data_IF_967960364637
#
_entry.id   IF_967960364637
#
_cell.length_a   1.000
_cell.length_b   1.000
_cell.length_c   1.000
_cell.angle_alpha   90.00
_cell.angle_beta   90.00
_cell.angle_gamma   90.00
#
_symmetry.space_group_name_H-M   'P 1'
#
loop_
_entity.id
_entity.type
_entity.pdbx_description
1 polymer ?
#
# COMPACT_ATOMS: atom_id res chain seq x y z
N UNK A 1 -3.51 3.70 22.18
CA UNK A 1 -2.40 4.59 23.45
C UNK A 1 -1.32 4.44 23.01
N UNK A 2 -0.22 3.54 22.14
CA UNK A 2 1.35 3.83 22.08
C UNK A 2 1.05 5.17 20.66
N UNK A 3 0.37 4.59 19.53
CA UNK A 3 0.86 5.39 18.65
C UNK A 3 0.46 6.84 18.99
N UNK A 4 -0.07 7.64 19.16
CA UNK A 4 -0.70 8.66 20.02
C UNK A 4 0.38 9.58 21.19
N UNK A 5 0.98 8.67 21.31
CA UNK A 5 2.20 8.94 22.30
C UNK A 5 3.92 9.13 21.42
N UNK A 6 3.54 8.29 20.86
CA UNK A 6 4.79 8.68 19.47
C UNK A 6 4.61 9.02 19.05
N UNK A 7 3.36 9.93 18.49
CA UNK A 7 3.31 11.10 17.90
C UNK A 7 3.53 12.29 18.63
N UNK A 8 3.14 12.31 19.98
CA UNK A 8 3.41 13.87 21.03
C UNK A 8 4.97 13.84 20.73
N UNK A 9 5.65 12.58 21.14
CA UNK A 9 6.86 12.67 20.89
C UNK A 9 7.74 13.34 20.26
N UNK A 10 7.23 12.77 18.60
CA UNK A 10 8.00 13.14 17.44
C UNK A 10 7.62 14.90 17.31
N UNK A 11 6.18 15.02 17.21
CA UNK A 11 6.37 16.53 17.56
C UNK A 11 7.20 17.50 18.53
N UNK A 12 7.20 16.68 19.68
CA UNK A 12 8.12 17.41 20.38
C UNK A 12 9.82 17.49 20.15
N UNK A 13 9.90 16.54 19.43
CA UNK A 13 11.41 16.42 18.84
C UNK A 13 12.01 16.61 17.84
N UNK A 14 10.92 16.97 16.97
CA UNK A 14 11.34 17.33 15.58
C UNK A 14 11.63 16.11 14.84
N UNK A 15 10.86 15.24 15.33
CA UNK A 15 11.60 14.14 14.45
C UNK A 15 10.51 13.28 13.77
N UNK A 16 11.32 12.61 12.67
CA UNK A 16 9.65 12.12 11.24
C UNK A 16 9.53 10.46 11.83
N UNK A 17 8.27 10.43 12.01
CA UNK A 17 7.81 9.45 12.38
C UNK A 17 6.63 8.42 11.44
N UNK A 18 7.30 7.38 11.02
CA UNK A 18 6.71 6.83 10.04
C UNK A 18 6.04 5.46 11.14
N UNK A 19 5.03 4.32 10.88
CA UNK A 19 4.49 3.45 11.03
C UNK A 19 4.08 2.72 9.84
N UNK A 20 4.14 1.44 9.95
CA UNK A 20 4.17 0.25 9.08
C UNK A 20 3.57 -0.54 9.66
N UNK A 21 2.55 -1.52 8.97
CA UNK A 21 1.80 -2.23 9.80
C UNK A 21 2.24 -3.49 10.08
N UNK A 22 3.71 -3.75 9.77
CA UNK A 22 4.63 -4.97 9.94
C UNK A 22 6.29 -4.24 10.17
N UNK A 23 6.71 -4.58 11.20
CA UNK A 23 8.05 -4.21 11.61
C UNK A 23 8.90 -5.93 12.04
N UNK A 24 8.86 -6.69 11.16
CA UNK A 24 9.30 -7.99 10.85
C UNK A 24 10.91 -7.46 10.22
N UNK A 25 11.86 -7.61 11.00
CA UNK A 25 13.05 -7.59 10.32
C UNK A 25 13.51 -9.35 9.61
N UNK A 26 13.48 -9.53 8.33
CA UNK A 26 14.37 -10.51 8.10
C UNK A 26 15.69 -10.64 7.30
N UNK A 27 16.44 -10.91 8.32
CA UNK A 27 17.98 -10.82 8.27
C UNK A 27 18.31 -9.71 7.55
N UNK A 28 19.96 -9.52 7.22
CA UNK A 28 20.65 -8.69 6.47
C UNK A 28 20.11 -8.99 5.06
N UNK A 29 19.88 -7.67 4.30
CA UNK A 29 19.45 -7.92 2.92
C UNK A 29 20.62 -8.12 1.83
N UNK A 30 20.91 -9.16 0.97
CA UNK A 30 21.48 -9.78 -0.12
C UNK A 30 21.67 -8.74 -0.86
N UNK A 31 21.09 -7.79 -1.47
CA UNK A 31 21.02 -7.11 -2.19
C UNK A 31 21.21 -5.87 -1.98
N UNK A 32 21.95 -4.38 -1.63
CA UNK A 32 21.11 -2.99 -0.94
C UNK A 32 22.05 -1.94 -2.15
N UNK A 33 21.56 -0.74 -2.50
CA UNK A 33 19.71 -0.96 -2.20
C UNK A 33 18.87 -1.79 -3.29
N UNK A 34 17.95 -2.49 -2.60
CA UNK A 34 17.13 -3.18 -3.48
C UNK A 34 16.44 -1.97 -4.06
N UNK A 35 16.46 -3.12 -5.59
CA UNK A 35 15.45 -2.51 -6.89
C UNK A 35 14.35 -2.42 -6.51
N UNK A 36 13.52 -1.45 -6.18
CA UNK A 36 11.97 -2.18 -6.31
C UNK A 36 11.20 -0.97 -7.72
N UNK A 37 10.46 -2.41 -8.32
CA UNK A 37 9.85 -1.81 -9.60
C UNK A 37 8.30 -1.39 -9.49
N UNK A 38 7.97 -1.60 -8.10
CA UNK A 38 6.61 -1.24 -7.90
C UNK A 38 6.52 0.19 -7.70
N UNK A 39 5.59 0.28 -8.77
CA UNK A 39 5.04 2.31 -8.99
C UNK A 39 4.07 2.33 -7.87
N UNK A 40 4.10 2.57 -6.85
CA UNK A 40 3.12 2.78 -5.47
C UNK A 40 3.85 3.14 -4.30
N UNK A 41 3.13 3.46 -3.38
CA UNK A 41 3.46 4.13 -2.22
C UNK A 41 4.92 4.79 -1.31
N UNK A 42 5.52 3.82 -1.96
CA UNK A 42 7.15 4.06 -1.63
C UNK A 42 7.83 4.91 -2.23
N UNK A 43 7.10 6.16 -3.36
CA UNK A 43 7.54 7.70 -3.74
C UNK A 43 7.32 8.38 -2.48
N UNK A 44 6.08 8.07 -2.37
CA UNK A 44 5.31 8.60 -1.40
C UNK A 44 6.20 8.72 0.70
N UNK A 45 6.90 7.74 0.61
CA UNK A 45 7.49 7.21 1.75
C UNK A 45 9.21 8.02 1.63
N UNK A 46 9.39 7.42 0.17
CA UNK A 46 10.80 8.75 0.18
C UNK A 46 10.94 9.95 -0.10
N UNK A 47 9.94 10.69 -0.57
CA UNK A 47 9.03 12.34 -0.58
C UNK A 47 9.21 12.74 0.81
N UNK A 48 8.88 11.92 1.71
CA UNK A 48 8.64 12.16 3.44
C UNK A 48 10.04 11.94 4.14
N UNK A 49 10.92 11.04 3.72
CA UNK A 49 11.92 10.67 4.32
C UNK A 49 13.00 12.04 3.67
N UNK A 50 12.82 12.39 2.40
CA UNK A 50 14.03 13.47 1.71
C UNK A 50 13.75 14.71 2.19
N UNK A 51 12.45 14.94 2.08
CA UNK A 51 11.53 16.31 3.32
C UNK A 51 12.42 16.65 4.60
N UNK A 52 12.12 17.95 4.94
CA UNK A 52 12.21 18.50 6.10
C UNK A 52 10.91 18.65 6.68
N UNK A 53 9.68 18.03 6.17
CA UNK A 53 8.67 18.07 6.93
C UNK A 53 7.90 17.02 7.70
N UNK A 54 7.66 17.54 9.06
CA UNK A 54 7.17 16.92 9.93
C UNK A 54 5.58 16.80 10.43
N UNK A 55 5.21 15.57 10.57
CA UNK A 55 3.74 15.35 11.19
C UNK A 55 3.73 13.85 10.69
N UNK A 56 2.04 14.13 10.64
CA UNK A 56 1.67 12.96 10.10
C UNK A 56 1.37 13.52 8.56
N UNK A 57 1.20 12.24 7.96
CA UNK A 57 0.85 12.24 6.31
C UNK A 57 0.04 11.34 6.12
N UNK A 58 -1.11 11.03 5.10
CA UNK A 58 -1.60 10.30 4.81
C UNK A 58 -0.89 10.26 3.46
N UNK A 59 -0.78 8.92 3.26
CA UNK A 59 -0.30 8.32 1.87
C UNK A 59 -1.40 6.92 1.70
N UNK A 60 -1.91 7.65 0.43
CA UNK A 60 -3.21 6.37 0.14
C UNK A 60 -4.27 7.14 -0.96
N UNK A 61 -4.94 6.10 -1.55
CA UNK A 61 -5.79 6.86 -2.82
C UNK A 61 -6.90 7.34 -2.36
N UNK A 62 -6.60 8.45 -2.74
CA UNK A 62 -8.22 9.40 -2.56
C UNK A 62 -9.59 9.08 -3.77
N UNK A 63 -8.88 8.41 -4.62
CA UNK A 63 -9.97 7.82 -5.73
C UNK A 63 -10.83 6.66 -4.81
N UNK A 64 -12.54 7.08 -4.49
CA UNK A 64 -13.18 6.40 -4.08
C UNK A 64 -13.46 4.99 -4.78
N UNK A 65 -13.65 4.05 -4.36
CA UNK A 65 -14.57 2.82 -5.36
C UNK A 65 -15.14 2.37 -4.71
N UNK A 66 -16.34 1.70 -4.62
CA UNK A 66 -16.61 0.63 -3.75
C UNK A 66 -16.18 -0.88 -3.68
N UNK A 67 -16.98 -1.47 -2.82
CA UNK A 67 -16.23 -2.90 -2.93
C UNK A 67 -16.99 -3.83 -3.64
N UNK A 68 -18.48 -3.14 -4.23
CA UNK A 68 -19.16 -4.14 -5.11
C UNK A 68 -17.61 -3.64 -7.23
N UNK A 69 -17.56 -2.54 -6.76
CA UNK A 69 -16.24 -1.99 -8.17
C UNK A 69 -14.96 -2.70 -8.06
N UNK A 70 -14.75 -2.87 -6.99
CA UNK A 70 -13.26 -3.53 -6.90
C UNK A 70 -13.62 -5.57 -6.86
N UNK A 71 -14.65 -6.12 -6.91
CA UNK A 71 -14.99 -7.15 -6.98
C UNK A 71 -15.48 -7.17 -8.46
N UNK A 72 -16.09 -6.50 -9.09
CA UNK A 72 -16.20 -6.51 -10.74
C UNK A 72 -14.34 -6.21 -11.39
N UNK A 73 -14.21 -5.54 -10.96
CA UNK A 73 -12.37 -5.24 -11.37
C UNK A 73 -11.61 -6.45 -10.96
N UNK A 74 -11.58 -7.30 -10.45
CA UNK A 74 -11.23 -8.65 -9.84
C UNK A 74 -12.00 -9.52 -10.94
N UNK A 75 -13.03 -9.47 -10.84
CA UNK A 75 -13.62 -10.85 -12.16
C UNK A 75 -13.28 -10.37 -13.27
N UNK A 76 -13.23 -9.55 -13.73
CA UNK A 76 -12.69 -8.62 -15.26
C UNK A 76 -11.78 -9.56 -15.59
N UNK A 77 -10.42 -9.34 -14.60
CA UNK A 77 -8.60 -9.59 -14.36
C UNK A 77 -8.90 -11.47 -14.28
N UNK A 78 -9.33 -11.58 -13.42
CA UNK A 78 -8.90 -13.04 -13.23
C UNK A 78 -9.92 -14.25 -13.51
N UNK A 79 -11.42 -14.11 -13.59
CA UNK A 79 -11.87 -15.20 -13.54
C UNK A 79 -13.30 -14.49 -14.39
N UNK A 80 -13.77 -13.88 -15.55
CA UNK A 80 -15.09 -13.38 -16.00
C UNK A 80 -16.25 -14.22 -15.38
N UNK A 81 -16.45 -15.66 -15.19
CA UNK A 81 -17.71 -16.31 -14.72
C UNK A 81 -17.53 -16.68 -13.00
N UNK A 82 -17.11 -15.94 -12.71
CA UNK A 82 -16.61 -15.71 -10.90
C UNK A 82 -17.65 -15.07 -10.24
N UNK A 83 -18.46 -16.01 -9.60
CA UNK A 83 -20.09 -15.23 -8.89
C UNK A 83 -19.52 -14.20 -7.67
N UNK A 84 -19.82 -13.12 -7.81
CA UNK A 84 -20.36 -12.27 -6.93
C UNK A 84 -21.04 -12.28 -5.23
N UNK A 85 -20.60 -12.52 -4.67
CA UNK A 85 -21.91 -12.56 -3.10
C UNK A 85 -21.72 -11.65 -2.50
N UNK A 86 -23.07 -11.16 -2.21
CA UNK A 86 -23.28 -9.83 -1.14
C UNK A 86 -23.30 -10.60 0.28
N UNK A 87 -22.99 -9.64 0.94
CA UNK A 87 -22.78 -10.01 2.25
C UNK A 87 -22.96 -9.14 3.59
N UNK A 88 -23.69 -9.20 4.36
CA UNK A 88 -24.06 -7.92 5.21
C UNK A 88 -22.63 -7.14 5.94
N UNK A 89 -22.47 -6.18 5.96
CA UNK A 89 -21.07 -5.16 6.73
C UNK A 89 -21.15 -6.14 7.89
N UNK A 90 -19.98 -6.25 8.36
CA UNK A 90 -19.62 -6.37 9.72
C UNK A 90 -19.92 -5.42 10.69
N UNK A 91 -20.20 -4.92 12.07
CA UNK A 91 -20.13 -3.95 13.11
C UNK A 91 -18.47 -2.73 12.70
N UNK A 92 -17.66 -3.90 12.47
CA UNK A 92 -15.83 -3.43 12.50
C UNK A 92 -15.39 -2.61 11.44
N UNK A 93 -16.22 -3.48 10.17
CA UNK A 93 -16.24 -2.11 8.70
C UNK A 93 -16.46 -1.18 8.72
N UNK A 94 -15.05 -0.48 8.07
CA UNK A 94 -15.06 0.98 7.88
C UNK A 94 -15.79 1.40 6.56
N UNK A 95 -16.85 2.19 7.23
CA UNK A 95 -17.93 2.48 6.19
C UNK A 95 -17.67 3.50 4.99
N UNK A 96 -16.33 4.23 5.28
CA UNK A 96 -15.61 4.73 4.20
C UNK A 96 -14.19 5.02 4.15
N UNK A 97 -13.39 4.58 3.70
CA UNK A 97 -12.02 4.57 3.35
C UNK A 97 -11.54 5.55 2.32
N UNK A 98 -11.53 6.77 2.53
CA UNK A 98 -11.10 7.90 1.54
C UNK A 98 -9.92 8.36 2.46
N UNK A 99 -8.65 8.07 2.29
CA UNK A 99 -8.00 9.16 2.89
C UNK A 99 -7.66 10.99 2.49
N UNK A 100 -7.78 11.86 3.45
CA UNK A 100 -7.20 13.17 3.00
C UNK A 100 -6.05 12.95 2.65
N UNK A 101 -5.08 12.94 1.54
CA UNK A 101 -4.25 13.12 1.26
C UNK A 101 -3.36 15.42 0.81
N UNK A 102 -4.47 16.07 1.65
CA UNK A 102 -4.39 17.49 0.43
C UNK A 102 -2.98 18.04 1.31
N UNK A 103 -2.85 17.18 2.60
CA UNK A 103 -1.21 17.80 3.41
C UNK A 103 0.09 17.10 2.39
N UNK A 104 0.17 15.64 1.91
CA UNK A 104 0.91 14.81 0.96
C UNK A 104 1.23 15.31 -0.56
N UNK A 105 -0.17 16.30 -0.88
CA UNK A 105 0.18 17.04 -2.45
C UNK A 105 0.87 17.98 -2.21
N UNK A 106 0.77 19.10 -1.16
CA UNK A 106 1.11 20.35 -1.02
C UNK A 106 2.31 20.23 -0.88
N UNK A 107 2.84 19.99 0.23
CA UNK A 107 4.19 19.35 1.05
C UNK A 107 5.12 18.15 0.29
N UNK A 108 4.98 17.20 0.12
CA UNK A 108 5.31 16.23 -0.90
C UNK A 108 5.59 16.49 -2.09
N UNK A 109 4.81 16.97 -2.69
CA UNK A 109 4.14 17.10 -4.07
C UNK A 109 3.96 15.39 -4.88
N UNK A 110 3.65 14.52 -4.04
CA UNK A 110 3.39 13.67 -3.62
C UNK A 110 1.83 13.12 -4.20
N UNK A 111 1.28 12.51 -4.84
CA UNK A 111 -0.23 12.13 -4.99
C UNK A 111 0.10 10.22 -5.47
N UNK A 112 -0.78 9.22 -5.76
CA UNK A 112 -1.04 8.34 -6.51
C UNK A 112 -1.03 7.86 -8.18
N UNK A 113 -0.59 7.83 -8.63
CA UNK A 113 -0.11 7.84 -10.27
C UNK A 113 -1.03 6.95 -11.03
N UNK A 114 -1.08 5.51 -10.23
CA UNK A 114 -1.81 4.45 -10.63
C UNK A 114 -3.08 4.53 -9.96
N UNK A 115 -4.20 3.71 -10.95
CA UNK A 115 -4.98 3.72 -10.62
C UNK A 115 -5.86 2.17 -10.44
N UNK A 116 -6.71 1.94 -9.55
CA UNK A 116 -7.15 0.37 -9.48
C UNK A 116 -7.35 -0.16 -10.97
N UNK A 117 -7.51 0.25 -11.89
CA UNK A 117 -7.97 -0.78 -13.25
C UNK A 117 -6.62 -0.63 -14.10
N UNK A 118 -5.55 0.24 -13.70
CA UNK A 118 -3.91 -0.17 -14.02
C UNK A 118 -3.55 -0.91 -12.99
N UNK A 119 -3.49 -0.65 -11.84
CA UNK A 119 -2.28 -1.51 -10.80
C UNK A 119 -2.95 -3.28 -10.91
N UNK A 120 -4.36 -3.69 -10.40
CA UNK A 120 -4.80 -4.76 -10.77
C UNK A 120 -4.11 -5.66 -11.32
N UNK A 121 -4.49 -5.36 -12.94
CA UNK A 121 -3.39 -6.04 -13.78
C UNK A 121 -2.14 -6.49 -13.57
N UNK A 122 -1.34 -5.64 -13.18
CA UNK A 122 -0.20 -5.66 -12.91
C UNK A 122 0.12 -6.96 -11.65
N UNK A 123 -0.57 -6.36 -10.87
CA UNK A 123 -1.08 -7.40 -9.33
C UNK A 123 -0.72 -9.04 -9.67
N UNK A 124 -2.30 -8.90 -10.22
CA UNK A 124 -2.59 -10.11 -10.81
C UNK A 124 -1.34 -10.45 -12.02
N UNK A 125 -0.74 -10.52 -12.66
CA UNK A 125 0.53 -10.68 -13.50
C UNK A 125 1.13 -11.47 -12.06
N UNK A 126 2.10 -10.44 -11.62
CA UNK A 126 3.05 -10.79 -10.80
C UNK A 126 2.84 -11.89 -9.96
N UNK A 127 1.51 -12.01 -9.56
CA UNK A 127 1.11 -13.43 -8.66
C UNK A 127 1.27 -14.63 -9.62
N UNK A 128 0.34 -14.47 -10.72
CA UNK A 128 0.75 -15.64 -12.12
C UNK A 128 2.35 -15.66 -11.83
N UNK A 129 2.78 -14.92 -12.24
CA UNK A 129 4.29 -15.12 -12.39
C UNK A 129 5.47 -16.17 -11.24
N UNK A 130 4.82 -15.62 -10.08
CA UNK A 130 5.31 -16.45 -8.76
C UNK A 130 5.03 -17.41 -8.41
N UNK A 131 3.88 -18.02 -8.63
CA UNK A 131 2.95 -19.23 -7.95
C UNK A 131 3.51 -20.34 -9.39
N UNK A 132 3.54 -19.55 -10.63
CA UNK A 132 3.95 -20.64 -11.91
C UNK A 132 5.84 -20.54 -11.55
N UNK A 133 5.96 -20.05 -11.14
CA UNK A 133 7.82 -20.32 -11.13
C UNK A 133 8.34 -21.07 -9.82
N UNK A 134 7.34 -21.15 -9.00
CA UNK A 134 7.64 -22.07 -7.83
C UNK A 134 7.62 -23.65 -7.85
N UNK A 135 7.46 -23.67 -9.28
CA UNK A 135 7.28 -24.97 -9.52
C UNK A 135 8.40 -25.29 -10.25
N UNK A 136 9.43 -23.92 -10.89
CA UNK A 136 11.02 -24.64 -11.39
C UNK A 136 12.28 -24.14 -10.61
N UNK A 137 12.03 -23.96 -8.66
CA UNK A 137 12.65 -23.99 -7.99
C UNK A 137 13.17 -25.60 -7.41
N UNK A 138 14.32 -25.74 -8.10
CA UNK A 138 14.81 -26.50 -7.53
C UNK A 138 15.52 -26.33 -6.01
N UNK A 139 14.95 -27.30 -4.60
CA UNK A 139 15.84 -27.33 -3.78
C UNK A 139 17.07 -27.74 -3.85
N UNK A 140 18.03 -27.08 -4.22
CA UNK A 140 19.55 -27.24 -4.35
C UNK A 140 20.64 -27.08 -3.04
N UNK A 141 20.24 -27.48 -2.15
CA UNK A 141 21.20 -27.78 -0.93
C UNK A 141 22.03 -26.23 -0.41
#
# INVERSE_FOLDING_TARGET
MGTLNMLGLAKRIRARFLITSTSEVYGDPLEHPQKETYWGHVDGLMALMEGDHIGPFNLGNPGEFTMLELAEVVKEIIDSKAAIEFRENTADDPQKRKPDISKAKELLKWEPKITLREGLPQMASDFRSRILKEDEGEFDK
#
